data_IF_639428524096
#
_entry.id   IF_639428524096
#
_cell.length_a   1.000
_cell.length_b   1.000
_cell.length_c   1.000
_cell.angle_alpha   90.00
_cell.angle_beta   90.00
_cell.angle_gamma   90.00
#
_symmetry.space_group_name_H-M   'P 1'
#
loop_
_entity.id
_entity.type
_entity.pdbx_description
1 polymer ?
#
# COMPACT_ATOMS: atom_id res chain seq x y z
N UNK A 1 -0.55 8.85 6.93
CA UNK A 1 -0.37 9.53 5.42
C UNK A 1 -1.06 10.07 4.95
N UNK A 2 -1.02 11.16 3.79
CA UNK A 2 -1.87 11.57 3.22
C UNK A 2 -2.19 11.01 2.26
N UNK A 3 -3.08 11.30 0.96
CA UNK A 3 -3.28 11.50 -0.53
C UNK A 3 -2.35 11.92 -1.10
N UNK A 4 -1.40 11.19 -2.22
CA UNK A 4 -0.68 11.60 -2.51
C UNK A 4 0.79 11.66 -2.33
N UNK A 5 1.19 10.89 -0.63
CA UNK A 5 2.36 10.55 -0.47
C UNK A 5 2.82 9.29 -1.13
N UNK A 6 4.06 9.51 -1.58
CA UNK A 6 4.85 8.27 -1.96
C UNK A 6 4.99 6.90 -0.57
N UNK A 7 4.70 5.62 -1.01
CA UNK A 7 4.95 4.45 -0.13
C UNK A 7 5.72 3.59 -0.58
N UNK A 8 6.81 3.06 0.54
CA UNK A 8 7.09 1.54 -0.21
C UNK A 8 6.38 0.16 0.13
N UNK A 9 6.63 -0.21 -0.93
CA UNK A 9 6.17 -2.03 -1.20
C UNK A 9 7.17 -2.98 -0.75
N UNK A 10 7.37 -3.29 -0.07
CA UNK A 10 7.81 -4.95 -0.12
C UNK A 10 8.30 -5.59 -1.50
N UNK A 11 9.20 -6.56 -1.60
CA UNK A 11 9.07 -7.70 -2.55
C UNK A 11 7.99 -8.66 -1.85
N UNK A 12 7.54 -9.64 -2.50
CA UNK A 12 7.05 -10.67 -2.39
C UNK A 12 5.27 -10.34 -2.15
N UNK A 13 5.19 -8.99 -1.87
CA UNK A 13 3.62 -8.61 -1.11
C UNK A 13 2.48 -8.75 -2.32
N UNK A 14 1.48 -9.22 -2.00
CA UNK A 14 -0.24 -9.09 -2.52
C UNK A 14 -0.58 -8.32 -2.73
N UNK A 15 -1.07 -7.45 -4.43
CA UNK A 15 -1.67 -6.47 -4.52
C UNK A 15 -3.14 -6.72 -5.36
N UNK A 16 -3.86 -6.81 -4.67
CA UNK A 16 -5.14 -7.20 -4.89
C UNK A 16 -5.98 -6.06 -6.11
N UNK A 17 -6.68 -6.62 -7.10
CA UNK A 17 -7.80 -5.62 -7.50
C UNK A 17 -9.07 -5.03 -6.49
N UNK A 18 -9.41 -3.82 -7.28
CA UNK A 18 -10.80 -3.64 -6.60
C UNK A 18 -12.16 -4.73 -6.63
N UNK A 19 -12.09 -5.45 -7.43
CA UNK A 19 -12.57 -6.85 -7.33
C UNK A 19 -12.55 -7.85 -6.91
N UNK A 20 -11.59 -7.81 -5.86
CA UNK A 20 -10.68 -8.67 -5.19
C UNK A 20 -9.87 -9.86 -6.18
N UNK A 21 -10.03 -9.70 -7.31
CA UNK A 21 -8.78 -10.61 -7.64
C UNK A 21 -7.55 -10.64 -7.28
N UNK A 22 -6.67 -11.23 -7.05
CA UNK A 22 -5.60 -11.43 -6.70
C UNK A 22 -4.87 -10.81 -8.60
N UNK A 23 -4.37 -9.77 -8.62
CA UNK A 23 -3.69 -9.13 -9.30
C UNK A 23 -2.43 -8.86 -9.57
N UNK A 24 -1.79 -9.14 -8.92
CA UNK A 24 -0.23 -8.94 -8.99
C UNK A 24 0.60 -9.30 -7.64
N UNK A 25 1.78 -9.93 -7.83
CA UNK A 25 2.47 -10.48 -6.52
C UNK A 25 4.31 -9.43 -6.35
N UNK A 26 4.76 -8.31 -6.19
CA UNK A 26 5.83 -7.73 -6.07
C UNK A 26 6.99 -8.34 -6.72
N UNK A 27 7.43 -8.38 -7.54
CA UNK A 27 8.32 -9.34 -8.18
C UNK A 27 9.44 -8.33 -7.26
N UNK A 28 9.47 -7.25 -6.92
CA UNK A 28 10.98 -6.36 -6.21
C UNK A 28 9.86 -5.50 -5.74
N UNK A 29 10.95 -4.39 -4.62
CA UNK A 29 10.56 -3.33 -4.10
C UNK A 29 10.29 -2.56 -5.04
N UNK A 30 8.59 -2.26 -4.58
CA UNK A 30 7.96 -0.84 -5.81
C UNK A 30 7.62 0.02 -4.46
N UNK A 31 7.64 1.26 -5.03
CA UNK A 31 7.12 2.39 -4.68
C UNK A 31 5.34 2.95 -5.50
N UNK A 32 4.35 3.30 -4.34
CA UNK A 32 3.47 3.38 -4.87
C UNK A 32 3.25 4.72 -4.25
N UNK A 33 1.79 5.06 -5.21
CA UNK A 33 1.44 6.52 -4.19
C UNK A 33 0.24 6.22 -3.35
N UNK A 34 -0.06 6.62 -2.49
CA UNK A 34 -1.07 6.62 -1.00
C UNK A 34 -2.45 7.08 -1.93
N UNK A 35 -3.69 6.93 -2.04
CA UNK A 35 -4.91 6.96 -2.20
C UNK A 35 -5.52 7.06 -1.16
N UNK A 36 -6.34 6.38 -0.13
CA UNK A 36 -7.01 6.23 0.78
C UNK A 36 -6.96 4.71 1.45
N UNK A 37 -7.51 5.25 2.62
CA UNK A 37 -7.49 3.82 3.60
C UNK A 37 -9.19 3.51 4.37
N UNK A 38 -9.10 2.53 3.49
CA UNK A 38 -10.19 1.12 3.58
C UNK A 38 -10.16 0.40 5.13
N UNK A 39 -10.77 1.06 6.14
CA UNK A 39 -10.74 0.83 6.97
C UNK A 39 -12.05 -0.63 7.13
N UNK A 40 -11.77 -1.64 7.42
CA UNK A 40 -13.24 -2.80 7.59
C UNK A 40 -13.18 -2.82 9.54
N UNK A 41 -14.97 -2.36 9.26
CA UNK A 41 -15.34 -2.49 10.82
C UNK A 41 -14.62 -3.89 11.80
N UNK A 42 -13.88 -3.80 12.52
CA UNK A 42 -13.46 -4.81 13.55
C UNK A 42 -12.61 -5.77 12.91
N UNK A 43 -11.22 -5.11 14.12
CA UNK A 43 -10.06 -6.33 14.26
C UNK A 43 -8.93 -6.92 12.64
N UNK A 44 -10.14 -6.83 12.19
CA UNK A 44 -8.84 -7.06 10.75
C UNK A 44 -8.38 -6.19 9.89
N UNK A 45 -7.07 -6.16 9.89
CA UNK A 45 -5.81 -5.09 9.59
C UNK A 45 -6.52 -4.56 8.21
N UNK A 46 -6.92 -3.42 8.62
CA UNK A 46 -7.24 -2.27 7.17
C UNK A 46 -6.13 -2.33 6.05
N UNK A 47 -6.94 -1.97 4.99
CA UNK A 47 -6.35 -1.94 3.65
C UNK A 47 -5.97 -0.39 3.37
N UNK A 48 -4.76 -0.59 2.10
CA UNK A 48 -4.50 0.98 1.60
C UNK A 48 -4.75 0.51 0.03
N UNK A 49 -5.17 1.63 -0.11
CA UNK A 49 -5.64 1.97 -2.05
C UNK A 49 -4.47 2.69 -2.51
N UNK A 50 -3.34 1.77 -3.29
CA UNK A 50 -2.40 2.70 -3.83
C UNK A 50 -2.51 2.98 -5.17
N UNK A 51 -1.97 3.62 -5.89
CA UNK A 51 -1.49 3.58 -7.17
C UNK A 51 0.07 3.27 -7.49
N UNK A 52 0.24 1.92 -7.88
CA UNK A 52 1.62 1.47 -8.30
C UNK A 52 1.14 0.66 -9.40
N UNK A 53 2.47 0.36 -10.36
CA UNK A 53 2.54 -0.84 -11.52
C UNK A 53 1.76 0.13 -12.77
N UNK A 54 1.38 1.04 -12.43
CA UNK A 54 0.44 1.88 -13.41
C UNK A 54 -1.01 1.66 -13.54
N UNK A 55 -0.97 1.52 -12.15
CA UNK A 55 -2.61 0.54 -11.80
C UNK A 55 -3.34 1.20 -10.69
N UNK A 56 -4.20 0.82 -10.22
CA UNK A 56 -4.71 0.76 -8.30
C UNK A 56 -4.80 -0.37 -8.20
N UNK A 57 -4.09 -0.49 -7.19
CA UNK A 57 -4.13 -1.98 -5.98
C UNK A 57 -4.32 -1.55 -5.12
N UNK A 58 -5.11 -2.52 -4.34
CA UNK A 58 -5.04 -3.05 -2.51
C UNK A 58 -4.09 -3.48 -1.62
N UNK A 59 -4.13 -3.10 -0.85
CA UNK A 59 -2.78 -3.56 0.02
C UNK A 59 -2.89 -3.28 1.18
N UNK A 60 -2.36 -4.68 2.33
CA UNK A 60 -2.51 -4.94 3.50
C UNK A 60 -1.69 -3.69 4.07
N UNK A 61 -2.70 -2.46 4.85
CA UNK A 61 -1.58 -1.06 5.65
C UNK A 61 -0.67 -2.27 6.27
N UNK A 62 -0.58 -3.19 7.21
CA UNK A 62 1.09 -3.77 7.29
C UNK A 62 2.21 -3.81 6.40
N UNK A 63 1.90 -3.99 5.31
CA UNK A 63 3.06 -4.32 4.13
C UNK A 63 3.33 -2.74 3.55
N UNK A 64 2.93 -1.89 3.87
CA UNK A 64 2.96 -0.53 3.48
C UNK A 64 3.71 0.80 4.13
N UNK A 65 4.71 1.47 3.58
CA UNK A 65 6.12 2.13 4.72
C UNK A 65 5.97 3.59 3.96
N UNK A 66 5.45 4.48 4.74
CA UNK A 66 5.45 5.95 4.37
C UNK A 66 7.10 5.85 3.87
N UNK A 67 6.97 6.78 2.53
CA UNK A 67 8.38 7.34 2.31
C UNK A 67 8.34 8.64 2.48
N UNK A 68 8.67 9.39 3.28
CA UNK A 68 8.41 10.63 3.84
C UNK A 68 9.79 10.96 4.89
N UNK A 69 9.83 12.11 5.42
CA UNK A 69 10.79 12.45 6.91
C UNK A 69 10.53 11.03 7.77
N UNK A 70 11.61 10.22 8.31
CA UNK A 70 11.73 10.16 9.13
C UNK A 70 13.20 10.95 9.63
N UNK A 71 12.00 11.70 10.10
CA UNK A 71 12.84 12.28 11.51
C UNK A 71 13.00 11.23 12.56
N UNK A 72 14.39 10.34 11.99
CA UNK A 72 15.45 9.85 13.52
C UNK A 72 14.85 10.11 14.71
N UNK A 73 14.74 9.89 15.49
CA UNK A 73 15.30 10.42 17.00
C UNK A 73 16.36 11.53 16.56
N UNK A 74 16.44 12.88 16.40
CA UNK A 74 17.41 13.69 17.03
C UNK A 74 17.77 13.26 17.91
#
# INVERSE_FOLDING_TARGET
>A
MRQGDLVHIPQGVTLFGFDSAILDKTEKPTVGVFLEETTLNGWLSGTYTIYALGREAVVKKRHVYPMGENNGPS
#
